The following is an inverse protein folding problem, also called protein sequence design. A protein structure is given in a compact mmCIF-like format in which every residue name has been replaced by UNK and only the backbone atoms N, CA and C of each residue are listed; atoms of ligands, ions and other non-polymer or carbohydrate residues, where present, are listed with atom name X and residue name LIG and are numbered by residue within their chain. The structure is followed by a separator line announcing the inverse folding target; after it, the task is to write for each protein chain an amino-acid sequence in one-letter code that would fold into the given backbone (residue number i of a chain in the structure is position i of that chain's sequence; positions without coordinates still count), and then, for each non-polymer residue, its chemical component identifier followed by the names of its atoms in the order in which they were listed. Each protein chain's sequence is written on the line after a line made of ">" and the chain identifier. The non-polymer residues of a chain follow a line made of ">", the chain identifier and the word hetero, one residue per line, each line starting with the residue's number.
data_IF_675089121978
#
_entry.id   IF_675089121978
#
_cell.length_a   1.000
_cell.length_b   1.000
_cell.length_c   1.000
_cell.angle_alpha   90.00
_cell.angle_beta   90.00
_cell.angle_gamma   90.00
#
_symmetry.space_group_name_H-M   'P 1'
#
loop_
_entity.id
_entity.type
_entity.pdbx_description
1 polymer ?
#
# COMPACT_ATOMS: atom_id res chain seq x y z
N UNK A 1 -9.40 -6.03 24.97
CA UNK A 1 -10.05 -5.16 23.75
C UNK A 1 -8.87 -4.20 23.17
N UNK A 2 -8.34 -4.45 22.49
CA UNK A 2 -7.20 -3.68 22.04
C UNK A 2 -7.91 -1.99 21.17
N UNK A 3 -7.08 -1.12 21.41
CA UNK A 3 -7.57 0.29 20.27
C UNK A 3 -7.04 0.86 20.27
N UNK A 4 -6.70 1.78 19.08
CA UNK A 4 -5.55 2.47 18.57
C UNK A 4 -6.96 3.66 18.21
N UNK A 5 -5.85 5.32 18.31
CA UNK A 5 -7.20 6.50 18.57
C UNK A 5 -6.09 6.72 16.82
N UNK A 6 -7.45 7.57 16.30
CA UNK A 6 -7.19 8.67 15.09
C UNK A 6 -5.56 8.78 15.01
N UNK A 7 -4.95 8.75 14.31
CA UNK A 7 -3.89 9.13 14.13
C UNK A 7 -2.51 8.52 15.04
N UNK A 8 -3.10 7.57 15.89
CA UNK A 8 -1.53 7.25 16.60
C UNK A 8 -0.90 6.55 15.63
N UNK A 9 0.45 6.44 16.07
CA UNK A 9 1.61 5.53 15.03
C UNK A 9 1.64 4.21 16.73
N UNK A 10 1.56 2.84 15.91
CA UNK A 10 1.62 1.90 16.57
C UNK A 10 2.41 1.21 15.86
N UNK A 11 3.40 0.35 16.64
CA UNK A 11 4.33 -0.76 16.09
C UNK A 11 3.83 -1.83 16.68
N UNK A 12 3.54 -3.29 15.31
CA UNK A 12 3.20 -4.54 15.62
C UNK A 12 4.18 -5.35 15.13
N UNK A 13 4.41 -5.99 15.47
CA UNK A 13 5.49 -6.81 15.53
C UNK A 13 5.38 -8.55 14.59
N UNK A 14 4.08 -8.46 14.23
CA UNK A 14 3.04 -9.56 13.97
C UNK A 14 1.93 -9.06 12.58
N UNK A 15 2.31 -8.31 12.02
CA UNK A 15 1.27 -7.43 11.06
C UNK A 15 0.80 -8.16 9.86
N UNK A 16 1.43 -9.81 9.85
CA UNK A 16 1.00 -9.81 8.76
C UNK A 16 -1.04 -10.76 8.99
N UNK A 17 -0.91 -11.40 10.26
CA UNK A 17 -2.35 -11.50 10.68
C UNK A 17 -3.69 -10.69 10.76
N UNK A 18 -3.35 -9.36 11.35
CA UNK A 18 -3.92 -7.95 11.00
C UNK A 18 -4.26 -7.83 9.67
N UNK A 19 -3.17 -7.83 8.51
CA UNK A 19 -3.29 -7.63 7.41
C UNK A 19 -4.37 -8.15 6.72
N UNK A 20 -4.12 -9.40 6.76
CA UNK A 20 -5.43 -11.00 6.58
C UNK A 20 -6.63 -10.66 6.87
N UNK A 21 -6.96 -10.19 8.43
CA UNK A 21 -8.00 -9.90 8.87
C UNK A 21 -9.11 -8.29 8.62
N UNK A 22 -7.83 -7.37 8.51
CA UNK A 22 -8.21 -6.31 7.63
C UNK A 22 -8.86 -6.10 6.43
N UNK A 23 -8.47 -6.77 5.76
CA UNK A 23 -8.83 -7.01 4.38
C UNK A 23 -9.82 -7.91 3.92
N UNK A 24 -10.43 -8.72 5.48
CA UNK A 24 -10.99 -9.85 5.21
C UNK A 24 -11.12 -10.69 4.31
N UNK A 25 -9.97 -11.18 4.67
CA UNK A 25 -9.49 -12.58 4.34
C UNK A 25 -9.65 -13.62 4.86
N UNK A 26 -9.48 -13.66 6.52
CA UNK A 26 -10.28 -14.33 7.11
C UNK A 26 -11.24 -13.45 8.22
N UNK A 27 -12.56 -14.04 9.28
CA UNK A 27 -13.47 -13.76 9.57
C UNK A 27 -12.45 -12.62 10.86
N UNK A 28 -13.00 -11.52 10.94
CA UNK A 28 -12.01 -10.61 12.17
C UNK A 28 -13.10 -9.52 12.72
N UNK A 29 -13.31 -9.84 14.22
CA UNK A 29 -14.09 -8.75 14.89
C UNK A 29 -13.61 -7.71 15.31
N UNK A 30 -13.76 -6.70 14.50
CA UNK A 30 -13.53 -5.58 14.73
C UNK A 30 -14.31 -4.24 14.13
N UNK A 31 -14.20 -3.08 15.19
CA UNK A 31 -14.68 -1.85 14.42
C UNK A 31 -13.58 -1.04 14.04
N UNK A 32 -14.18 0.18 13.43
CA UNK A 32 -13.55 1.37 12.72
C UNK A 32 -14.93 2.61 13.31
N UNK A 33 -13.91 3.16 14.02
CA UNK A 33 -14.93 4.78 14.11
C UNK A 33 -16.33 4.18 14.90
N UNK A 34 -15.59 3.31 15.43
CA UNK A 34 -17.43 2.62 16.00
C UNK A 34 -18.65 1.45 14.98
N UNK A 35 -17.84 1.64 13.86
CA UNK A 35 -18.95 1.13 12.67
C UNK A 35 -18.17 -0.63 13.00
N UNK A 36 -18.91 -1.46 12.82
CA UNK A 36 -18.54 -2.93 12.52
C UNK A 36 -17.95 -3.00 10.88
N UNK A 37 -16.74 -3.67 10.60
CA UNK A 37 -16.15 -4.07 9.36
C UNK A 37 -17.15 -4.60 8.62
N UNK A 38 -17.93 -5.42 9.13
CA UNK A 38 -18.49 -6.86 8.48
C UNK A 38 -19.68 -6.02 7.91
N UNK A 39 -19.97 -4.40 8.04
CA UNK A 39 -21.74 -3.99 7.48
C UNK A 39 -20.88 -3.27 6.58
N UNK A 40 -19.82 -2.70 6.41
CA UNK A 40 -18.76 -2.29 5.14
C UNK A 40 -18.64 -2.99 4.31
N UNK A 41 -19.07 -2.58 2.89
CA UNK A 41 -19.02 -3.14 1.39
C UNK A 41 -17.45 -3.54 1.79
N UNK A 42 -17.10 -4.65 0.70
CA UNK A 42 -15.34 -4.82 1.10
C UNK A 42 -14.94 -4.13 0.10
N UNK A 43 -15.06 -3.82 -1.07
CA UNK A 43 -14.67 -2.67 -2.21
C UNK A 43 -14.08 -1.05 -1.11
N UNK A 44 -15.43 -0.56 -0.47
CA UNK A 44 -15.23 0.64 0.37
C UNK A 44 -14.28 0.29 1.19
N UNK A 45 -13.95 -0.82 2.04
CA UNK A 45 -13.36 -0.61 2.91
C UNK A 45 -11.94 -0.80 2.98
N UNK A 46 -11.60 -1.63 1.64
CA UNK A 46 -10.48 -1.72 1.09
C UNK A 46 -10.26 -0.41 0.69
N UNK A 47 -10.56 0.68 -0.01
CA UNK A 47 -10.35 1.68 -0.98
C UNK A 47 -9.65 3.10 0.86
N UNK A 48 -9.92 2.78 1.70
CA UNK A 48 -9.46 3.44 2.81
C UNK A 48 -8.36 3.06 3.57
N UNK A 49 -7.81 1.51 3.33
CA UNK A 49 -6.56 0.72 3.55
C UNK A 49 -5.56 0.57 2.66
N UNK A 50 -4.31 1.64 2.72
CA UNK A 50 -3.34 0.99 1.97
C UNK A 50 -2.32 0.31 2.96
N UNK A 51 -1.51 -0.84 2.06
CA UNK A 51 -0.99 -1.75 2.57
C UNK A 51 0.15 -1.63 2.19
N UNK A 52 1.61 -1.32 2.88
CA UNK A 52 2.77 -1.72 2.05
C UNK A 52 3.38 -3.00 2.65
N UNK A 53 3.55 -3.89 1.76
CA UNK A 53 4.05 -5.16 1.96
C UNK A 53 5.66 -5.16 2.57
N UNK A 54 6.19 -6.43 3.13
CA UNK A 54 7.54 -6.26 3.89
C UNK A 54 8.46 -6.12 2.51
N UNK A 55 8.07 -7.05 0.94
CA UNK A 55 9.03 -7.25 0.16
C UNK A 55 8.04 -6.38 -1.26
N UNK A 56 8.33 -5.30 -1.82
CA UNK A 56 7.51 -5.10 -2.64
C UNK A 56 8.09 -5.89 -4.31
N UNK A 57 6.67 -6.06 -4.67
CA UNK A 57 6.88 -6.61 -6.31
C UNK A 57 6.38 -5.49 -7.53
N UNK A 58 7.29 -5.42 -8.51
CA UNK A 58 6.97 -4.85 -9.29
C UNK A 58 6.58 -5.90 -10.55
N UNK A 59 5.55 -5.21 -11.73
CA UNK A 59 5.47 -5.93 -12.55
C UNK A 59 6.32 -5.16 -14.12
N UNK A 60 6.29 -6.17 -14.33
CA UNK A 60 6.97 -5.90 -16.27
C UNK A 60 6.01 -4.23 -16.31
N UNK A 61 6.90 -3.65 -16.57
CA UNK A 61 6.61 -1.98 -17.25
C UNK A 61 7.04 -0.98 -16.80
N UNK A 62 6.31 0.06 -16.69
CA UNK A 62 7.27 2.13 -16.25
C UNK A 62 6.95 1.86 -14.41
N UNK A 63 7.43 2.78 -14.31
CA UNK A 63 7.00 2.86 -13.11
C UNK A 63 5.88 3.72 -12.60
N UNK A 64 5.26 4.19 -13.63
CA UNK A 64 4.08 4.97 -13.95
C UNK A 64 2.82 3.75 -14.02
N UNK A 65 3.02 2.79 -14.44
CA UNK A 65 2.21 1.60 -14.85
C UNK A 65 1.78 1.06 -13.32
N UNK A 66 3.45 0.77 -12.71
CA UNK A 66 3.37 0.04 -11.85
C UNK A 66 2.75 1.02 -10.45
N UNK A 67 2.92 2.01 -10.33
CA UNK A 67 2.21 3.07 -9.20
C UNK A 67 0.72 3.29 -9.23
N UNK A 68 0.29 3.55 -10.78
CA UNK A 68 -1.07 4.03 -10.96
C UNK A 68 -1.80 3.11 -12.43
N UNK A 69 -1.64 1.55 -12.35
CA UNK A 69 -2.17 1.06 -13.03
C UNK A 69 -3.30 0.94 -13.78
N UNK A 70 -4.37 2.07 -12.94
CA UNK A 70 -5.69 2.19 -13.59
C UNK A 70 -5.63 3.76 -14.06
N UNK A 71 -4.51 4.47 -14.29
CA UNK A 71 -4.90 5.71 -14.70
C UNK A 71 -5.31 6.30 -14.38
N UNK A 72 -5.83 6.76 -12.76
CA UNK A 72 -6.81 7.22 -11.67
C UNK A 72 -5.84 8.64 -11.44
N UNK A 73 -4.91 9.00 -11.58
CA UNK A 73 -4.22 10.27 -11.23
C UNK A 73 -3.67 10.74 -13.03
N UNK A 74 -4.02 12.29 -12.68
CA UNK A 74 -3.77 13.04 -14.13
C UNK A 74 -2.56 13.68 -13.56
N UNK A 75 -2.28 13.80 -12.18
CA UNK A 75 -1.11 14.66 -11.67
C UNK A 75 0.36 14.03 -11.49
N UNK A 76 1.09 13.97 -12.37
CA UNK A 76 2.33 13.50 -12.16
C UNK A 76 3.00 13.80 -10.94
N UNK A 77 3.03 14.54 -9.69
CA UNK A 77 3.42 14.95 -8.69
C UNK A 77 2.93 14.05 -7.79
N UNK A 78 1.48 13.38 -7.97
CA UNK A 78 1.01 12.40 -7.04
C UNK A 78 1.83 11.00 -7.02
N UNK A 79 1.94 10.73 -8.44
CA UNK A 79 2.69 9.17 -8.56
C UNK A 79 4.56 9.57 -7.97
N UNK A 80 5.00 10.66 -8.49
CA UNK A 80 6.28 11.13 -7.92
C UNK A 80 6.59 10.88 -6.86
N UNK A 81 5.78 11.40 -5.70
CA UNK A 81 5.76 11.47 -4.32
C UNK A 81 5.30 9.75 -4.10
N UNK A 82 4.80 8.87 -4.45
CA UNK A 82 4.66 7.55 -4.38
C UNK A 82 5.83 6.72 -5.07
N UNK A 83 6.61 7.08 -5.26
CA UNK A 83 7.74 6.88 -5.91
C UNK A 83 8.78 6.64 -5.31
N UNK A 84 9.05 8.21 -4.60
CA UNK A 84 10.39 7.77 -3.73
C UNK A 84 9.89 6.84 -2.62
N UNK A 85 8.94 6.32 -2.35
CA UNK A 85 8.27 5.80 -1.00
C UNK A 85 9.02 4.09 -1.54
N UNK A 86 8.95 3.97 -3.17
CA UNK A 86 9.18 2.65 -3.32
C UNK A 86 10.20 2.65 -3.80
N UNK A 87 11.06 3.83 -4.33
CA UNK A 87 12.72 3.57 -4.28
C UNK A 87 13.95 3.23 -3.02
N UNK A 88 12.91 3.51 -2.19
CA UNK A 88 13.94 3.51 -0.80
C UNK A 88 13.70 1.33 -0.40
N UNK A 89 12.61 0.99 -0.84
CA UNK A 89 12.67 -0.46 0.05
C UNK A 89 13.16 -1.27 -1.65
N UNK A 90 12.69 -0.81 -3.03
CA UNK A 90 13.30 -2.07 -4.30
C UNK A 90 14.37 -1.66 -4.67
N UNK A 91 15.13 -0.16 -4.52
CA UNK A 91 16.35 -0.05 -5.50
C UNK A 91 17.05 0.20 -4.61
N UNK A 92 17.46 0.09 -3.42
CA UNK A 92 18.67 0.07 -2.59
C UNK A 92 18.89 -2.17 -3.32
N UNK A 93 18.49 -2.63 -3.54
CA UNK A 93 18.57 -4.27 -3.95
C UNK A 93 18.95 -4.29 -5.22
N UNK A 94 18.34 -3.07 -5.78
CA UNK A 94 19.37 -3.89 -7.40
C UNK A 94 19.75 -2.65 -8.37
N UNK A 95 19.92 -2.25 -7.93
CA UNK A 95 20.62 -1.03 -8.68
C UNK A 95 22.12 -1.52 -8.53
N UNK A 96 23.14 -2.42 -8.08
CA UNK A 96 24.69 -2.89 -8.25
C UNK A 96 24.71 -3.27 -9.66
N UNK A 97 23.38 -3.64 -10.66
CA UNK A 97 24.01 -4.32 -11.76
C UNK A 97 23.87 -3.84 -13.15
N UNK A 98 22.79 -3.09 -13.59
CA UNK A 98 22.48 -2.27 -14.39
C UNK A 98 22.10 -1.14 -14.30
N UNK A 99 21.90 -0.38 -15.84
CA UNK A 99 21.52 0.73 -15.87
C UNK A 99 20.30 1.48 -15.47
N UNK A 100 20.41 2.75 -14.59
CA UNK A 100 19.03 3.03 -13.86
C UNK A 100 17.42 2.76 -14.97
N UNK A 101 16.63 3.07 -13.90
CA UNK A 101 15.14 3.27 -14.38
C UNK A 101 15.18 4.35 -15.21
N UNK A 102 15.14 4.70 -16.80
CA UNK A 102 14.85 5.80 -17.36
C UNK A 102 13.29 6.34 -17.38
N UNK A 103 13.41 6.87 -16.46
CA UNK A 103 12.24 7.63 -16.20
C UNK A 103 11.34 8.75 -17.32
N UNK A 104 11.06 7.96 -18.33
CA UNK A 104 9.67 8.83 -19.58
C UNK A 104 8.56 9.39 -18.61
N UNK A 105 8.45 10.55 -18.68
CA UNK A 105 7.23 11.72 -19.00
C UNK A 105 7.16 11.59 -20.22
N UNK A 106 6.14 11.55 -20.64
CA UNK A 106 5.53 12.13 -21.81
C UNK A 106 4.39 13.03 -21.57
#
# INVERSE_FOLDING_TARGET
>A
MFSVNAKEKVGIRMLSCLNVGLMRLVELDATIDGVDINKIRLHDLRSYIAITPQDTVLFLGTVRSNLDPFCHFLDDQNVCKASVAVEGHYLAARFREREGLKFHCE
#
